data_IF_051579320715
#
_entry.id   IF_051579320715
#
_cell.length_a   1.000
_cell.length_b   1.000
_cell.length_c   1.000
_cell.angle_alpha   90.00
_cell.angle_beta   90.00
_cell.angle_gamma   90.00
#
_symmetry.space_group_name_H-M   'P 1'
#
loop_
_entity.id
_entity.type
_entity.pdbx_description
1 polymer ?
#
# COMPACT_ATOMS: atom_id res chain seq x y z
N UNK A 1 -2.75 13.06 12.31
CA UNK A 1 -2.05 12.84 11.49
C UNK A 1 -1.11 14.04 11.03
N UNK A 2 0.27 13.89 12.08
CA UNK A 2 0.93 14.98 12.24
C UNK A 2 2.14 14.97 10.87
N UNK A 3 1.23 15.41 9.51
CA UNK A 3 2.48 15.75 8.60
C UNK A 3 3.24 17.14 8.79
N UNK A 4 4.42 17.32 8.73
CA UNK A 4 5.19 18.35 8.35
C UNK A 4 4.73 19.09 6.97
N UNK A 5 5.57 20.67 6.72
CA UNK A 5 5.08 21.07 5.29
C UNK A 5 6.05 20.42 4.42
N UNK A 6 7.13 19.89 4.58
CA UNK A 6 8.22 19.06 3.74
C UNK A 6 7.24 17.77 3.24
N UNK A 7 7.06 16.65 3.78
CA UNK A 7 6.37 16.16 3.97
C UNK A 7 4.97 15.95 2.66
N UNK A 8 4.08 17.30 3.34
CA UNK A 8 3.10 17.88 2.21
C UNK A 8 3.77 18.14 0.70
N UNK A 9 5.02 18.78 0.94
CA UNK A 9 5.28 18.90 -0.56
C UNK A 9 5.79 17.89 -1.24
N UNK A 10 5.82 16.92 -0.45
CA UNK A 10 6.84 15.61 -1.26
C UNK A 10 5.28 14.80 -1.84
N UNK A 11 4.68 14.65 -0.93
CA UNK A 11 3.19 14.11 -1.58
C UNK A 11 2.84 15.18 -2.25
N UNK A 12 2.45 16.06 -2.37
CA UNK A 12 2.23 17.15 -3.66
C UNK A 12 2.87 16.61 -5.24
N UNK A 13 4.18 16.36 -4.97
CA UNK A 13 5.16 16.48 -5.95
C UNK A 13 4.73 14.76 -6.12
N UNK A 14 4.51 13.20 -5.97
CA UNK A 14 4.28 12.51 -6.33
C UNK A 14 2.31 12.78 -7.01
N UNK A 15 1.34 13.36 -6.07
CA UNK A 15 0.14 13.25 -6.91
C UNK A 15 0.06 14.37 -7.88
N UNK A 16 1.33 14.81 -8.26
CA UNK A 16 1.45 15.86 -10.14
C UNK A 16 1.91 14.88 -10.75
N UNK A 17 2.37 13.60 -10.98
CA UNK A 17 2.86 12.87 -11.55
C UNK A 17 1.70 12.17 -12.45
N UNK A 18 1.68 12.53 -13.57
CA UNK A 18 0.14 11.86 -14.11
C UNK A 18 -0.07 10.45 -14.26
N UNK A 19 1.13 9.61 -14.01
CA UNK A 19 0.87 8.21 -13.47
C UNK A 19 -0.17 8.30 -12.66
N UNK A 20 0.01 9.08 -11.27
CA UNK A 20 -0.32 8.60 -9.85
C UNK A 20 -2.15 9.06 -10.27
N UNK A 21 -2.66 8.13 -9.86
CA UNK A 21 -4.32 8.25 -9.83
C UNK A 21 -4.81 8.73 -8.60
N UNK A 22 -4.65 7.83 -7.58
CA UNK A 22 -4.46 8.34 -5.78
C UNK A 22 -3.34 8.27 -4.85
N UNK A 23 -3.31 8.79 -3.67
CA UNK A 23 -2.35 9.04 -3.14
C UNK A 23 -2.76 8.88 -1.61
N UNK A 24 -2.03 8.11 -0.94
CA UNK A 24 -2.94 7.85 0.70
C UNK A 24 -1.72 7.35 1.26
N UNK A 25 -1.86 7.68 2.79
CA UNK A 25 -0.97 7.33 3.89
C UNK A 25 -1.29 6.23 4.76
N UNK A 26 -0.66 5.14 5.16
CA UNK A 26 -0.92 4.05 5.55
C UNK A 26 0.15 3.59 6.90
N UNK A 27 0.23 2.83 7.72
CA UNK A 27 0.83 2.01 8.74
C UNK A 27 0.47 3.27 9.79
N UNK A 28 1.71 3.32 11.02
CA UNK A 28 1.15 4.07 11.78
C UNK A 28 0.89 5.40 11.92
N UNK A 29 1.03 5.83 10.82
CA UNK A 29 0.58 7.30 10.28
C UNK A 29 -0.76 7.97 10.55
N UNK A 30 -0.93 6.82 9.83
CA UNK A 30 -2.78 6.23 9.48
C UNK A 30 -3.75 6.17 10.56
N UNK A 31 -3.21 5.42 11.06
CA UNK A 31 -4.11 4.49 12.65
C UNK A 31 -4.06 5.08 13.71
N UNK A 32 -2.80 6.17 13.93
CA UNK A 32 -2.80 7.34 15.24
C UNK A 32 -2.05 6.23 15.42
N UNK A 33 -1.22 5.78 15.76
CA UNK A 33 -0.25 4.74 16.50
C UNK A 33 1.20 5.39 16.54
N UNK A 34 1.52 5.88 15.31
CA UNK A 34 2.90 6.30 15.29
C UNK A 34 2.92 7.50 15.88
N UNK A 35 4.54 8.01 16.14
CA UNK A 35 4.65 8.90 16.89
C UNK A 35 5.88 9.89 15.82
N UNK A 36 6.74 10.68 16.58
CA UNK A 36 7.24 11.48 15.87
C UNK A 36 8.85 11.18 15.39
N UNK A 37 8.86 9.73 15.44
CA UNK A 37 10.22 8.90 14.83
C UNK A 37 9.41 7.88 13.72
N UNK A 38 8.15 7.53 13.69
CA UNK A 38 7.37 6.40 12.81
C UNK A 38 7.68 7.03 11.23
N UNK A 39 7.92 6.08 10.69
CA UNK A 39 8.33 6.28 8.93
C UNK A 39 6.91 6.42 8.76
N UNK A 40 7.12 7.16 7.57
CA UNK A 40 5.85 6.60 6.47
C UNK A 40 5.50 5.89 5.13
N UNK A 41 4.71 5.39 5.24
CA UNK A 41 3.79 4.44 4.55
C UNK A 41 2.96 5.30 3.66
N UNK A 42 3.58 5.57 2.33
CA UNK A 42 3.03 6.43 1.21
C UNK A 42 2.48 5.87 0.07
N UNK A 43 1.50 5.01 -0.13
CA UNK A 43 0.74 4.02 -1.30
C UNK A 43 0.46 5.30 -2.32
N UNK A 44 1.12 5.18 -3.98
CA UNK A 44 0.73 5.68 -4.73
C UNK A 44 0.03 4.73 -5.76
N UNK A 45 -1.41 4.47 -6.27
CA UNK A 45 -1.98 4.35 -7.01
C UNK A 45 -2.07 4.86 -7.97
N UNK A 46 -1.08 3.84 -8.93
CA UNK A 46 -1.04 4.20 -10.84
C UNK A 46 -1.12 3.33 -11.35
N UNK A 47 -1.54 3.94 -12.73
CA UNK A 47 -1.79 3.10 -14.11
C UNK A 47 -0.72 2.80 -15.00
N UNK A 48 0.84 3.43 -14.33
CA UNK A 48 1.92 2.70 -14.92
C UNK A 48 2.47 3.00 -14.28
N UNK A 49 3.95 2.55 -13.74
CA UNK A 49 4.64 3.08 -12.60
C UNK A 49 5.83 4.08 -13.21
N UNK A 50 5.71 5.31 -12.68
CA UNK A 50 6.85 6.32 -12.82
C UNK A 50 8.26 6.23 -12.92
N UNK A 51 9.03 6.58 -14.23
CA UNK A 51 10.30 6.51 -14.47
C UNK A 51 11.11 6.27 -12.90
N UNK A 52 11.89 5.95 -12.97
CA UNK A 52 13.04 5.92 -11.73
C UNK A 52 13.43 7.74 -12.01
N UNK A 53 13.85 8.43 -13.47
CA UNK A 53 14.42 9.83 -13.14
C UNK A 53 12.98 10.53 -12.51
N UNK A 54 12.03 10.65 -12.80
CA UNK A 54 10.64 11.18 -12.54
C UNK A 54 10.83 10.88 -10.97
N UNK A 55 10.97 9.72 -10.25
CA UNK A 55 10.43 9.62 -8.71
C UNK A 55 12.31 10.33 -7.84
N UNK A 56 13.12 9.84 -8.81
CA UNK A 56 14.44 10.60 -7.90
C UNK A 56 14.52 12.12 -8.33
N UNK A 57 13.79 12.62 -9.19
CA UNK A 57 13.91 14.13 -9.10
C UNK A 57 12.87 14.54 -7.83
N UNK A 58 11.86 13.59 -7.67
CA UNK A 58 10.66 14.10 -6.27
C UNK A 58 12.09 13.83 -4.83
N UNK A 59 12.74 12.76 -5.19
CA UNK A 59 13.88 12.46 -3.66
C UNK A 59 15.02 13.49 -3.86
N UNK A 60 15.43 13.52 -4.08
CA UNK A 60 16.83 14.35 -4.15
C UNK A 60 16.92 15.67 -3.64
N UNK A 61 15.52 16.72 -3.95
CA UNK A 61 16.08 17.94 -3.22
C UNK A 61 15.46 17.32 -1.50
N UNK A 62 15.46 16.50 -1.16
CA UNK A 62 14.85 16.64 0.20
C UNK A 62 15.84 15.13 0.82
N UNK A 63 16.24 14.88 0.38
CA UNK A 63 16.93 13.73 0.72
C UNK A 63 18.74 13.22 0.65
N UNK A 64 19.12 13.23 1.30
CA UNK A 64 20.67 12.74 1.16
C UNK A 64 20.63 11.09 1.56
N UNK A 65 19.98 10.96 1.88
CA UNK A 65 20.06 9.19 1.77
C UNK A 65 18.64 8.70 1.03
N UNK A 66 18.57 7.80 -0.05
CA UNK A 66 17.70 7.56 -0.98
C UNK A 66 18.06 5.97 -1.60
N UNK A 67 16.84 5.23 -1.43
CA UNK A 67 16.73 3.97 -2.82
C UNK A 67 15.80 3.75 -3.09
N UNK A 68 16.05 4.52 -4.83
CA UNK A 68 15.04 4.40 -5.80
C UNK A 68 14.87 3.00 -6.44
N UNK A 69 13.46 2.74 -6.93
CA UNK A 69 13.20 1.55 -7.79
C UNK A 69 13.83 0.02 -7.00
N UNK A 70 13.46 -0.43 -5.96
CA UNK A 70 13.30 -1.28 -4.61
C UNK A 70 12.29 -1.65 -5.24
N UNK A 71 12.16 -3.43 -5.43
CA UNK A 71 11.37 -4.25 -5.94
C UNK A 71 11.19 -5.81 -4.98
N UNK A 72 11.73 -5.69 -4.09
CA UNK A 72 12.00 -6.43 -2.86
C UNK A 72 10.60 -6.98 -2.60
N UNK A 73 9.60 -6.03 -2.28
CA UNK A 73 8.28 -6.62 -1.36
C UNK A 73 6.85 -5.35 -2.81
N UNK A 74 7.55 -5.76 -4.33
CA UNK A 74 6.78 -4.68 -4.89
C UNK A 74 7.40 -3.39 -5.73
N UNK A 75 6.75 -2.77 -6.12
CA UNK A 75 7.72 -1.24 -6.60
C UNK A 75 7.59 -0.21 -5.48
N UNK A 76 8.88 0.28 -5.47
CA UNK A 76 8.68 1.31 -4.21
C UNK A 76 10.06 1.65 -4.15
N UNK A 77 10.50 3.15 -3.79
CA UNK A 77 11.67 4.15 -3.24
C UNK A 77 11.58 4.02 -1.32
N UNK A 78 12.73 4.14 -1.18
CA UNK A 78 12.81 4.77 0.57
C UNK A 78 13.34 5.53 0.44
N UNK A 79 13.22 6.44 1.45
CA UNK A 79 14.41 7.70 1.63
C UNK A 79 13.83 8.41 2.99
N UNK A 80 15.01 8.70 3.27
CA UNK A 80 15.35 9.69 4.96
C UNK A 80 15.31 11.20 4.47
N UNK A 81 13.89 11.85 4.83
CA UNK A 81 13.85 13.34 4.63
C UNK A 81 14.75 14.02 5.43
N UNK A 82 15.86 14.67 4.97
CA UNK A 82 16.81 15.76 5.85
C UNK A 82 16.02 16.09 6.61
N UNK A 83 15.63 16.69 6.34
CA UNK A 83 14.80 17.88 7.52
C UNK A 83 13.95 17.66 8.71
N UNK A 84 13.43 16.13 8.67
CA UNK A 84 12.43 15.86 9.85
C UNK A 84 13.32 14.57 10.37
N UNK A 85 14.24 13.79 9.34
CA UNK A 85 14.54 12.78 9.86
C UNK A 85 14.22 11.47 9.92
N UNK A 86 13.19 11.99 9.16
CA UNK A 86 11.63 10.61 8.85
C UNK A 86 11.93 9.73 7.55
N UNK A 87 11.41 8.75 7.72
CA UNK A 87 12.09 7.63 6.90
C UNK A 87 10.65 7.82 6.12
N UNK A 88 10.31 8.00 4.46
CA UNK A 88 9.37 7.18 4.00
C UNK A 88 9.55 6.17 3.02
N UNK A 89 8.26 5.55 3.26
CA UNK A 89 8.07 3.75 2.54
C UNK A 89 7.37 4.27 1.16
N UNK A 90 7.56 4.51 0.49
CA UNK A 90 6.90 5.00 -0.86
C UNK A 90 6.91 3.60 -1.85
N UNK A 91 5.31 3.69 -1.89
CA UNK A 91 4.95 1.90 -2.53
C UNK A 91 3.93 2.68 -4.01
N UNK A 92 4.44 1.96 -5.06
CA UNK A 92 3.61 2.40 -6.43
C UNK A 92 2.80 0.80 -6.67
N UNK A 93 1.58 0.94 -5.86
CA UNK A 93 0.44 0.48 -6.35
C UNK A 93 -0.04 -0.10 -7.85
N UNK A 94 -0.34 -0.76 -8.49
CA UNK A 94 -0.75 -0.92 -10.19
C UNK A 94 -2.59 -0.38 -9.75
N UNK A 95 -3.26 -0.06 -9.90
CA UNK A 95 -4.84 0.64 -10.19
C UNK A 95 -5.34 -0.50 -10.40
N UNK A 96 -5.57 -1.44 -11.50
CA UNK A 96 -6.18 -2.28 -11.73
C UNK A 96 -6.01 -3.67 -10.97
N UNK A 97 -4.55 -4.00 -10.93
CA UNK A 97 -4.28 -4.86 -10.00
C UNK A 97 -4.68 -4.84 -8.81
N UNK A 98 -5.15 -4.16 -7.74
CA UNK A 98 -5.50 -3.70 -6.98
C UNK A 98 -6.55 -3.55 -6.64
N UNK A 99 -7.32 -2.66 -7.47
CA UNK A 99 -8.80 -3.24 -7.46
C UNK A 99 -9.21 -4.26 -8.08
N UNK A 100 -9.02 -5.14 -8.69
CA UNK A 100 -9.16 -6.49 -9.02
C UNK A 100 -9.01 -7.53 -7.99
N UNK A 101 -7.99 -7.17 -7.04
CA UNK A 101 -7.53 -8.01 -6.20
C UNK A 101 -8.31 -7.97 -4.75
N UNK A 102 -8.90 -6.48 -4.21
CA UNK A 102 -10.22 -6.40 -3.47
C UNK A 102 -11.46 -6.71 -3.93
N UNK A 103 -11.88 -6.64 -5.20
CA UNK A 103 -12.99 -7.32 -6.13
C UNK A 103 -13.67 -8.71 -5.49
N UNK A 104 -12.08 -9.63 -6.01
CA UNK A 104 -11.30 -10.87 -6.14
C UNK A 104 -12.04 -11.53 -4.61
N UNK A 105 -11.35 -10.51 -3.93
CA UNK A 105 -11.37 -11.26 -1.83
C UNK A 105 -12.79 -10.83 -1.70
N UNK A 106 -13.24 -9.25 -1.51
CA UNK A 106 -14.11 -8.76 -1.27
C UNK A 106 -16.30 -9.39 -1.82
N UNK A 107 -15.86 -9.51 -3.10
CA UNK A 107 -17.23 -9.54 -3.61
C UNK A 107 -17.65 -11.35 -4.11
N UNK A 108 -16.39 -11.69 -4.78
CA UNK A 108 -15.99 -13.46 -4.97
C UNK A 108 -16.00 -13.98 -3.77
N UNK A 109 -15.57 -13.91 -2.55
CA UNK A 109 -15.00 -14.35 -1.30
C UNK A 109 -13.96 -15.02 -1.87
N UNK A 110 -13.17 -15.28 -2.23
CA UNK A 110 -11.91 -15.65 -3.21
C UNK A 110 -10.41 -15.15 -1.79
N UNK A 111 -10.03 -16.13 -1.12
CA UNK A 111 -9.10 -15.75 -0.64
C UNK A 111 -7.67 -15.98 -0.56
N UNK A 112 -6.73 -15.70 -0.33
CA UNK A 112 -5.64 -16.04 -1.23
C UNK A 112 -4.75 -16.35 0.28
N UNK A 113 -3.62 -17.08 0.04
CA UNK A 113 -1.97 -17.43 0.98
C UNK A 113 -1.94 -16.35 1.49
N UNK A 114 -2.52 -16.77 3.21
CA UNK A 114 -1.28 -16.10 4.36
C UNK A 114 -1.70 -14.66 4.21
N UNK A 115 -1.91 -13.95 3.28
CA UNK A 115 -2.37 -12.51 3.45
C UNK A 115 -3.48 -11.89 2.78
N UNK A 116 -4.36 -12.62 2.16
CA UNK A 116 -6.26 -12.34 2.17
C UNK A 116 -6.09 -10.84 2.65
N UNK A 117 -5.93 -10.78 3.99
CA UNK A 117 -6.76 -9.65 4.51
C UNK A 117 -5.33 -8.61 4.54
N UNK A 118 -4.53 -8.52 4.14
CA UNK A 118 -3.38 -7.49 4.11
C UNK A 118 -4.22 -6.38 3.72
N UNK A 119 -4.57 -6.46 2.14
CA UNK A 119 -4.61 -5.62 1.73
C UNK A 119 -6.25 -4.83 2.09
N UNK A 120 -6.86 -5.33 2.05
CA UNK A 120 -7.90 -4.86 2.84
C UNK A 120 -7.58 -4.03 4.14
N UNK A 121 -6.93 -4.89 5.15
CA UNK A 121 -6.66 -3.90 6.10
C UNK A 121 -5.95 -2.61 6.00
N UNK A 122 -4.97 -2.23 5.00
CA UNK A 122 -4.13 -1.59 4.04
C UNK A 122 -5.53 -0.59 3.68
N UNK A 123 -6.34 -1.07 3.25
CA UNK A 123 -7.30 -0.35 2.52
C UNK A 123 -8.38 0.78 3.18
N UNK A 124 -8.54 -0.39 4.50
CA UNK A 124 -9.68 -0.02 5.36
C UNK A 124 -8.94 1.47 6.46
N UNK A 125 -7.80 1.23 6.31
CA UNK A 125 -7.15 2.10 7.51
C UNK A 125 -6.16 3.11 6.90
N UNK A 126 -5.88 3.69 5.40
CA UNK A 126 -5.68 4.13 4.46
C UNK A 126 -6.27 5.66 4.64
N UNK A 127 -5.49 6.74 4.84
CA UNK A 127 -5.83 8.26 4.84
C UNK A 127 -5.65 8.37 3.52
N UNK A 128 -6.80 9.01 2.67
CA UNK A 128 -6.56 9.27 1.40
C UNK A 128 -6.38 10.90 1.42
N UNK A 129 -5.57 11.18 0.69
CA UNK A 129 -4.76 12.55 0.71
C UNK A 129 -4.75 13.24 -1.07
N UNK A 130 -4.86 12.61 -2.03
CA UNK A 130 -5.44 13.14 -3.38
C UNK A 130 -6.26 11.74 -4.01
N UNK A 131 -7.48 12.07 -4.37
CA UNK A 131 -8.20 10.93 -5.11
C UNK A 131 -9.02 11.56 -6.12
N UNK A 132 -8.41 12.42 -7.12
CA UNK A 132 -9.96 13.19 -8.03
C UNK A 132 -10.61 12.71 -8.29
N UNK A 133 -10.80 11.30 -8.90
CA UNK A 133 -11.74 10.57 -9.41
C UNK A 133 -12.47 9.79 -8.28
N UNK A 134 -12.23 9.95 -6.91
CA UNK A 134 -12.62 9.10 -5.81
C UNK A 134 -12.69 7.86 -6.08
N UNK A 135 -12.08 7.36 -6.72
CA UNK A 135 -12.01 5.91 -7.28
C UNK A 135 -11.33 5.13 -5.81
N UNK A 136 -10.31 5.61 -5.25
CA UNK A 136 -9.85 4.87 -4.05
C UNK A 136 -10.81 4.89 -2.74
N UNK A 137 -11.54 6.11 -2.88
CA UNK A 137 -12.71 6.35 -1.82
C UNK A 137 -13.81 5.52 -1.89
N UNK A 138 -13.91 5.41 -3.25
CA UNK A 138 -15.48 4.10 -3.50
C UNK A 138 -14.91 3.00 -3.14
N UNK A 139 -13.69 2.49 -3.26
CA UNK A 139 -12.82 1.02 -3.14
C UNK A 139 -12.69 0.85 -2.05
N UNK A 140 -12.84 1.69 -0.60
CA UNK A 140 -12.69 2.04 0.51
C UNK A 140 -13.70 1.88 1.29
N UNK A 141 -15.21 2.72 0.47
CA UNK A 141 -16.41 2.43 1.19
C UNK A 141 -16.82 1.25 0.68
N UNK A 142 -16.65 0.45 -0.31
CA UNK A 142 -17.02 -0.74 -0.63
C UNK A 142 -16.91 -2.04 0.21
N UNK A 143 -15.49 -2.07 0.89
CA UNK A 143 -15.24 -3.03 2.10
C UNK A 143 -15.94 -2.47 3.52
N UNK A 144 -16.45 -0.97 3.45
CA UNK A 144 -16.88 -1.04 5.27
C UNK A 144 -17.98 -1.21 5.52
N UNK A 145 -18.34 -2.40 5.54
CA UNK A 145 -19.29 -3.51 6.25
C UNK A 145 -18.32 -4.78 7.02
N UNK A 146 -18.70 -5.53 7.85
CA UNK A 146 -18.29 -6.27 8.60
C UNK A 146 -17.86 -7.61 7.28
N UNK A 147 -16.87 -8.65 7.55
CA UNK A 147 -16.74 -9.37 6.59
C UNK A 147 -17.19 -10.37 6.10
N UNK A 148 -18.09 -10.07 4.79
CA UNK A 148 -18.98 -11.37 4.64
C UNK A 148 -18.48 -12.64 4.94
N UNK A 149 -19.72 -13.04 5.97
CA UNK A 149 -19.78 -14.96 6.00
C UNK A 149 -18.97 -15.85 5.55
N UNK A 150 -19.29 -15.73 4.17
CA UNK A 150 -18.90 -16.77 3.27
C UNK A 150 -17.09 -16.46 3.23
N UNK A 151 -16.66 -15.35 2.69
CA UNK A 151 -15.45 -14.60 3.28
C UNK A 151 -14.46 -15.11 4.22
N UNK A 152 -15.57 -14.91 5.51
CA UNK A 152 -14.28 -15.63 6.57
C UNK A 152 -14.22 -16.58 6.65
N UNK A 153 -16.07 -17.96 6.15
CA UNK A 153 -15.24 -19.25 6.07
C UNK A 153 -14.17 -19.90 5.06
N UNK A 154 -14.64 -19.02 3.69
CA UNK A 154 -13.41 -19.76 2.77
C UNK A 154 -11.96 -19.16 3.55
N UNK A 155 -11.67 -17.97 3.91
CA UNK A 155 -10.08 -17.90 4.85
C UNK A 155 -9.78 -19.22 5.80
N UNK A 156 -10.90 -19.16 6.43
CA UNK A 156 -10.61 -20.16 7.71
C UNK A 156 -10.26 -21.71 6.96
N UNK A 157 -11.24 -21.76 6.34
CA UNK A 157 -11.14 -23.32 5.51
C UNK A 157 -9.63 -23.32 4.51
N UNK A 158 -9.64 -22.23 3.62
CA UNK A 158 -8.04 -22.22 2.86
C UNK A 158 -7.46 -22.20 3.83
N UNK A 159 -6.95 -21.45 5.25
CA UNK A 159 -5.94 -21.89 5.66
C UNK A 159 -6.10 -23.13 6.83
N UNK A 160 -7.05 -23.86 6.95
CA UNK A 160 -6.70 -25.25 7.69
C UNK A 160 -6.36 -26.43 6.81
N UNK A 161 -6.34 -26.36 5.39
CA UNK A 161 -6.18 -27.08 3.91
C UNK A 161 -4.58 -27.27 4.08
N UNK A 162 -4.00 -25.62 4.26
CA UNK A 162 -2.62 -25.60 4.40
C UNK A 162 -1.89 -25.51 5.55
N UNK A 163 -2.68 -25.92 6.60
CA UNK A 163 -1.78 -26.16 7.53
C UNK A 163 -1.77 -27.39 8.22
N UNK A 164 -3.22 -27.99 7.75
CA UNK A 164 -3.57 -29.39 8.39
C UNK A 164 -3.46 -30.57 7.17
N UNK A 165 -3.92 -29.94 6.25
CA UNK A 165 -4.19 -31.68 5.11
C UNK A 165 -3.71 -31.08 4.26
N UNK A 166 -1.97 -30.42 3.59
CA UNK A 166 -1.52 -30.20 2.96
C UNK A 166 -0.13 -31.51 3.26
N UNK A 167 -0.30 -32.26 2.88
CA UNK A 167 0.77 -33.34 2.68
C UNK A 167 2.39 -33.63 2.61
N UNK A 168 3.01 -32.42 2.33
CA UNK A 168 4.22 -32.10 2.18
C UNK A 168 4.49 -30.67 2.13
N UNK A 169 5.56 -30.12 2.38
CA UNK A 169 6.42 -28.92 2.31
C UNK A 169 6.13 -28.48 0.93
N UNK A 170 5.93 -26.66 0.67
CA UNK A 170 6.15 -26.36 -1.27
C UNK A 170 7.50 -26.53 -1.42
N UNK A 171 8.62 -26.67 -0.11
CA UNK A 171 10.07 -26.58 -0.09
C UNK A 171 10.84 -26.77 -1.68
N UNK A 172 11.01 -26.32 -2.44
CA UNK A 172 12.38 -27.06 -3.17
C UNK A 172 14.04 -26.99 -2.22
N UNK A 173 13.44 -28.49 -2.82
CA UNK A 173 15.01 -28.86 -2.20
C UNK A 173 16.12 -28.99 -3.27
N UNK A 174 16.68 -27.84 -3.62
CA UNK A 174 18.03 -28.03 -4.48
C UNK A 174 18.95 -28.98 -3.67
#
# INVERSE_FOLDING_TARGET
>A
MLLSDVEKRIIKSYAGLQEVKAVAIGGSSATGSGDATSDIDLYNFVDSEPSIEQREKIALPYSSKYEIGGDYFGPGDEFKVDQTGRELDVMFFDRDWFEGLVLSVWLDCRPSNSYTTAFLYTLSNLVVVYDPENWLSKLKKLISTPYPEKLRDNIINRSLMLMKDKPFSSYRAD
#
